data_IF_803631371253
#
_entry.id   IF_803631371253
#
_cell.length_a   1.000
_cell.length_b   1.000
_cell.length_c   1.000
_cell.angle_alpha   90.00
_cell.angle_beta   90.00
_cell.angle_gamma   90.00
#
_symmetry.space_group_name_H-M   'P 1'
#
loop_
_entity.id
_entity.type
_entity.pdbx_description
1 polymer ?
#
# COMPACT_ATOMS: atom_id res chain seq x y z
N UNK A 1 -27.57 86.94 -8.47
CA UNK A 1 -28.34 85.70 -10.03
C UNK A 1 -28.26 84.64 -9.31
N UNK A 2 -28.76 83.89 -8.20
CA UNK A 2 -30.24 83.97 -7.69
C UNK A 2 -30.59 82.70 -8.13
N UNK A 3 -30.70 81.42 -7.47
CA UNK A 3 -32.37 81.22 -7.25
C UNK A 3 -32.36 79.64 -7.14
N UNK A 4 -32.16 78.85 -5.96
CA UNK A 4 -32.80 77.78 -5.27
C UNK A 4 -32.94 77.55 -4.02
N UNK A 5 -33.87 78.64 -3.20
CA UNK A 5 -33.97 78.54 -2.04
C UNK A 5 -34.88 77.05 -1.76
N UNK A 6 -34.30 76.39 -0.93
CA UNK A 6 -34.51 75.23 0.09
C UNK A 6 -36.39 75.87 0.36
N UNK A 7 -37.66 75.91 -0.45
CA UNK A 7 -38.77 76.47 0.50
C UNK A 7 -39.07 75.16 1.92
N UNK A 8 -39.04 76.16 2.73
CA UNK A 8 -39.39 75.83 3.90
C UNK A 8 -41.20 75.61 3.93
N UNK A 9 -41.57 74.41 3.58
CA UNK A 9 -43.31 74.59 3.63
C UNK A 9 -43.89 74.19 4.71
N UNK A 10 -44.19 75.39 5.89
CA UNK A 10 -45.36 75.41 6.33
C UNK A 10 -46.24 75.01 6.29
N UNK A 11 -46.68 73.56 5.89
CA UNK A 11 -48.02 72.92 6.02
C UNK A 11 -48.51 73.08 7.48
N UNK A 12 -50.09 74.40 7.45
CA UNK A 12 -50.69 74.05 8.64
C UNK A 12 -51.50 73.00 8.30
N UNK A 13 -51.46 72.08 9.34
CA UNK A 13 -52.90 70.86 9.96
C UNK A 13 -53.56 71.48 10.43
N UNK A 14 -54.95 72.20 9.67
CA UNK A 14 -55.69 72.60 10.64
C UNK A 14 -56.78 71.10 11.31
N UNK A 15 -56.91 71.54 12.09
CA UNK A 15 -57.47 70.66 13.46
C UNK A 15 -58.86 69.93 12.48
N UNK A 16 -58.68 68.51 13.19
CA UNK A 16 -60.36 67.16 12.91
C UNK A 16 -59.62 66.68 14.44
N UNK A 17 -60.19 67.05 15.10
CA UNK A 17 -60.52 66.49 15.94
C UNK A 17 -61.94 65.28 16.11
N UNK A 18 -61.88 64.33 16.31
CA UNK A 18 -62.52 62.87 16.23
C UNK A 18 -62.65 62.30 17.87
N UNK A 19 -63.83 62.71 18.75
CA UNK A 19 -63.94 62.10 19.84
C UNK A 19 -64.51 60.97 19.30
N UNK A 20 -63.98 59.68 20.22
CA UNK A 20 -63.98 58.43 20.47
C UNK A 20 -63.68 58.37 22.32
N UNK A 21 -64.47 57.53 23.12
CA UNK A 21 -64.44 57.57 24.45
C UNK A 21 -63.54 56.57 24.84
N UNK A 22 -62.75 57.17 25.31
CA UNK A 22 -61.45 55.88 25.93
C UNK A 22 -60.30 55.77 25.34
N UNK A 23 -59.87 57.33 24.68
CA UNK A 23 -58.24 57.11 24.38
C UNK A 23 -57.28 58.09 24.53
N UNK A 24 -56.39 57.74 25.29
CA UNK A 24 -55.08 58.96 25.96
C UNK A 24 -54.89 59.76 24.80
N UNK A 25 -54.71 60.77 25.93
CA UNK A 25 -54.11 62.29 24.52
C UNK A 25 -53.10 62.20 24.31
N UNK A 26 -52.54 61.87 22.98
CA UNK A 26 -51.25 62.01 22.19
C UNK A 26 -51.16 63.44 21.36
N UNK A 27 -50.15 64.13 22.00
CA UNK A 27 -49.70 65.23 21.22
C UNK A 27 -49.25 64.90 19.96
N UNK A 28 -49.86 65.04 18.96
CA UNK A 28 -48.95 65.05 17.50
C UNK A 28 -47.29 65.74 17.78
N UNK A 29 -47.23 66.61 18.25
CA UNK A 29 -45.76 66.92 17.87
C UNK A 29 -44.99 66.18 18.96
N UNK A 30 -45.65 65.93 20.27
CA UNK A 30 -44.35 64.62 20.77
C UNK A 30 -43.99 63.36 19.73
N UNK A 31 -45.44 62.86 19.25
CA UNK A 31 -45.49 61.47 18.27
C UNK A 31 -44.21 61.67 16.97
N UNK A 32 -44.66 63.07 16.51
CA UNK A 32 -43.64 63.68 15.49
C UNK A 32 -42.12 63.71 15.64
N UNK A 33 -41.55 63.80 17.03
CA UNK A 33 -40.45 64.05 17.34
C UNK A 33 -39.99 62.63 17.56
N UNK A 34 -40.99 61.81 18.25
CA UNK A 34 -40.35 60.12 18.76
C UNK A 34 -39.71 59.87 17.15
N UNK A 35 -40.82 59.90 15.74
CA UNK A 35 -40.73 59.38 14.92
C UNK A 35 -39.11 59.73 14.36
N UNK A 36 -39.20 61.40 14.40
CA UNK A 36 -37.72 61.76 13.99
C UNK A 36 -36.26 61.43 14.27
N UNK A 37 -36.92 60.95 15.99
CA UNK A 37 -35.06 60.46 16.39
C UNK A 37 -35.39 58.69 16.42
N UNK A 38 -36.02 58.04 15.98
CA UNK A 38 -36.33 56.74 15.74
C UNK A 38 -35.74 56.43 14.81
N UNK A 39 -36.30 57.85 13.61
CA UNK A 39 -35.76 57.89 11.90
C UNK A 39 -33.84 57.82 11.92
N UNK A 40 -33.54 58.95 12.51
CA UNK A 40 -32.19 59.39 12.93
C UNK A 40 -31.70 57.93 13.49
N UNK A 41 -32.31 58.02 14.52
CA UNK A 41 -31.35 56.55 15.24
C UNK A 41 -31.54 55.27 14.02
N UNK A 42 -32.02 54.57 13.71
CA UNK A 42 -32.42 53.70 12.51
C UNK A 42 -31.25 53.76 10.59
N UNK A 43 -31.68 55.14 10.48
CA UNK A 43 -30.55 55.03 9.53
C UNK A 43 -29.40 55.01 9.19
N UNK A 44 -28.42 55.25 10.62
CA UNK A 44 -27.09 54.75 10.22
C UNK A 44 -26.82 53.17 10.82
N UNK A 45 -27.74 52.67 11.55
CA UNK A 45 -28.08 51.07 11.59
C UNK A 45 -28.29 50.74 10.09
N UNK A 46 -28.77 50.76 9.26
CA UNK A 46 -29.45 50.27 8.26
C UNK A 46 -28.26 50.64 7.05
N UNK A 47 -27.47 51.65 7.31
CA UNK A 47 -26.72 51.71 6.67
C UNK A 47 -24.49 51.09 7.19
N UNK A 48 -24.58 50.65 8.19
CA UNK A 48 -23.47 50.04 8.93
C UNK A 48 -24.72 48.27 8.46
N UNK A 49 -25.47 47.78 8.71
CA UNK A 49 -25.91 46.35 7.88
C UNK A 49 -25.84 46.46 6.66
N UNK A 50 -26.20 47.35 5.83
CA UNK A 50 -25.95 47.47 3.74
C UNK A 50 -23.98 46.82 3.98
N UNK A 51 -22.91 47.94 4.79
CA UNK A 51 -22.03 47.80 5.07
C UNK A 51 -21.78 46.39 4.98
N UNK A 52 -22.06 45.75 6.16
CA UNK A 52 -22.02 44.31 6.53
C UNK A 52 -21.85 43.10 5.61
N UNK A 53 -23.22 43.17 5.22
CA UNK A 53 -24.02 42.29 4.16
C UNK A 53 -23.26 42.91 2.63
N UNK A 54 -22.41 43.68 2.44
CA UNK A 54 -21.70 43.70 1.08
C UNK A 54 -20.32 42.79 1.43
N UNK A 55 -19.86 43.09 2.34
CA UNK A 55 -18.58 42.48 2.98
C UNK A 55 -19.03 41.21 3.36
N UNK A 56 -19.81 40.34 3.88
CA UNK A 56 -20.55 39.48 4.08
C UNK A 56 -20.64 38.34 2.16
N UNK A 57 -20.83 39.39 1.36
CA UNK A 57 -21.30 39.29 0.21
C UNK A 57 -19.68 38.63 -0.98
N UNK A 58 -18.87 39.95 -0.21
CA UNK A 58 -17.73 39.86 -0.69
C UNK A 58 -16.97 38.66 -0.58
N UNK A 59 -17.02 37.92 0.87
CA UNK A 59 -15.86 36.87 1.61
C UNK A 59 -16.90 35.67 0.96
N UNK A 60 -17.65 35.47 0.35
CA UNK A 60 -18.70 34.42 -0.32
C UNK A 60 -17.99 34.70 -1.28
N UNK A 61 -18.49 35.40 -1.99
CA UNK A 61 -17.89 35.23 -3.22
C UNK A 61 -16.54 34.49 -3.32
N UNK A 62 -15.27 35.17 -2.28
CA UNK A 62 -13.50 34.55 -2.35
C UNK A 62 -13.81 33.19 -2.26
N UNK A 63 -14.69 32.64 -0.71
CA UNK A 63 -14.82 31.63 -0.18
C UNK A 63 -15.30 30.68 -1.33
N UNK A 64 -16.57 31.22 -2.30
CA UNK A 64 -16.96 29.98 -3.53
C UNK A 64 -15.96 29.98 -4.30
N UNK A 65 -14.58 30.22 -4.58
CA UNK A 65 -13.44 30.84 -5.44
C UNK A 65 -12.92 29.39 -5.10
N UNK A 66 -12.15 30.21 -3.62
CA UNK A 66 -11.11 28.69 -2.81
C UNK A 66 -11.97 27.58 -3.04
N UNK A 67 -12.98 27.39 -2.62
CA UNK A 67 -13.91 25.85 -2.51
C UNK A 67 -13.58 25.62 -4.19
N UNK A 68 -14.00 26.12 -5.33
CA UNK A 68 -14.04 25.49 -6.51
C UNK A 68 -12.45 25.13 -6.98
N UNK A 69 -11.55 25.87 -6.96
CA UNK A 69 -9.90 25.66 -6.71
C UNK A 69 -9.81 24.60 -6.17
N UNK A 70 -10.12 24.18 -4.84
CA UNK A 70 -10.12 23.25 -4.16
C UNK A 70 -10.55 21.62 -4.75
N UNK A 71 -12.20 22.26 -4.81
CA UNK A 71 -12.62 20.87 -5.61
C UNK A 71 -12.10 20.37 -6.87
N UNK A 72 -11.47 21.29 -7.85
CA UNK A 72 -10.68 20.91 -9.04
C UNK A 72 -9.12 20.16 -8.19
N UNK A 73 -8.59 20.52 -7.76
CA UNK A 73 -7.41 19.81 -6.70
C UNK A 73 -7.74 18.22 -6.33
N UNK A 74 -8.85 18.35 -5.37
CA UNK A 74 -9.21 16.91 -5.33
C UNK A 74 -9.66 16.15 -6.48
N UNK A 75 -10.31 16.33 -6.98
CA UNK A 75 -10.88 15.76 -8.50
C UNK A 75 -9.38 15.32 -9.00
N UNK A 76 -8.53 16.32 -9.62
CA UNK A 76 -6.70 15.82 -9.98
C UNK A 76 -6.54 14.45 -8.99
N UNK A 77 -6.40 15.20 -7.71
CA UNK A 77 -5.61 14.02 -7.00
C UNK A 77 -6.56 12.60 -7.07
N UNK A 78 -7.46 12.68 -6.79
CA UNK A 78 -8.51 11.83 -7.16
C UNK A 78 -8.07 10.84 -8.29
N UNK A 79 -7.95 11.42 -9.35
CA UNK A 79 -7.69 10.78 -11.00
C UNK A 79 -6.04 9.99 -10.58
N UNK A 80 -5.16 10.86 -10.12
CA UNK A 80 -4.26 10.43 -9.71
C UNK A 80 -3.76 9.29 -8.97
N UNK A 81 -4.49 9.28 -7.91
CA UNK A 81 -4.69 8.48 -6.75
C UNK A 81 -5.35 6.97 -7.64
N UNK A 82 -6.18 7.11 -8.63
CA UNK A 82 -7.15 5.85 -9.66
C UNK A 82 -5.64 5.12 -10.31
N UNK A 83 -5.18 5.94 -10.53
CA UNK A 83 -4.14 5.57 -11.76
C UNK A 83 -3.02 4.85 -10.98
N UNK A 84 -2.52 5.35 -9.95
CA UNK A 84 -1.25 4.72 -9.30
C UNK A 84 -1.94 3.44 -8.82
N UNK A 85 -3.11 3.31 -7.96
CA UNK A 85 -3.56 2.27 -7.83
C UNK A 85 -3.53 0.93 -9.08
N UNK A 86 -3.96 1.45 -10.20
CA UNK A 86 -3.93 0.13 -11.36
C UNK A 86 -2.81 0.00 -11.39
N UNK A 87 -1.60 1.10 -11.32
CA UNK A 87 -0.32 0.48 -12.17
C UNK A 87 0.18 -0.04 -10.47
N UNK A 88 0.12 0.01 -9.57
CA UNK A 88 0.37 -0.90 -8.52
C UNK A 88 0.08 -2.28 -8.61
N UNK A 89 -1.65 -2.29 -8.75
CA UNK A 89 -2.35 -3.58 -9.00
C UNK A 89 -1.59 -4.53 -10.01
N UNK A 90 -1.05 -3.69 -11.32
CA UNK A 90 -0.44 -4.61 -12.44
C UNK A 90 0.85 -5.05 -11.70
N UNK A 91 1.74 -4.15 -11.46
CA UNK A 91 2.95 -4.61 -11.00
C UNK A 91 2.93 -5.83 -10.03
N UNK A 92 2.19 -5.85 -8.96
CA UNK A 92 1.86 -6.70 -8.18
C UNK A 92 1.43 -7.83 -8.78
N UNK A 93 0.45 -8.17 -9.79
CA UNK A 93 0.53 -9.23 -10.79
C UNK A 93 1.49 -9.73 -11.42
N UNK A 94 2.19 -8.92 -11.92
CA UNK A 94 3.16 -8.99 -13.05
C UNK A 94 4.26 -9.43 -12.17
N UNK A 95 5.25 -8.98 -10.66
CA UNK A 95 6.08 -9.46 -9.70
C UNK A 95 5.28 -10.64 -9.43
N UNK A 96 4.06 -10.96 -8.85
CA UNK A 96 3.49 -13.17 -8.45
C UNK A 96 3.94 -13.73 -9.75
N UNK A 97 3.25 -13.22 -10.85
CA UNK A 97 3.45 -14.10 -11.80
C UNK A 97 5.02 -14.24 -12.24
N UNK A 98 5.79 -13.29 -11.77
CA UNK A 98 7.31 -13.19 -12.46
C UNK A 98 7.88 -14.14 -11.51
N UNK A 99 7.68 -13.76 -10.37
CA UNK A 99 8.13 -15.14 -8.97
C UNK A 99 8.19 -16.50 -9.01
N UNK A 100 6.69 -16.85 -9.65
CA UNK A 100 5.89 -17.80 -9.97
C UNK A 100 6.72 -18.84 -10.90
N UNK A 101 7.20 -18.10 -12.00
CA UNK A 101 8.09 -18.69 -13.07
C UNK A 101 9.71 -18.85 -13.00
N UNK A 102 10.26 -18.03 -12.13
CA UNK A 102 11.43 -17.64 -11.50
C UNK A 102 11.93 -19.05 -10.88
N UNK A 103 10.89 -19.39 -9.63
CA UNK A 103 10.59 -20.49 -9.12
C UNK A 103 10.47 -22.05 -10.07
N UNK A 104 9.31 -22.14 -10.81
CA UNK A 104 9.63 -23.34 -11.67
C UNK A 104 10.58 -23.19 -12.32
N UNK A 105 11.33 -22.09 -12.85
CA UNK A 105 12.54 -22.19 -13.84
C UNK A 105 13.63 -22.49 -12.50
N UNK A 106 13.42 -23.02 -11.08
CA UNK A 106 14.57 -22.63 -10.57
C UNK A 106 14.51 -24.98 -10.29
N UNK A 107 13.15 -24.49 -9.76
CA UNK A 107 13.06 -25.76 -9.60
C UNK A 107 13.30 -26.91 -10.64
N UNK A 108 12.59 -26.47 -12.03
CA UNK A 108 13.18 -27.36 -12.82
C UNK A 108 14.77 -27.75 -12.89
N UNK A 109 15.72 -25.93 -12.75
CA UNK A 109 17.16 -26.36 -13.13
C UNK A 109 17.67 -27.11 -11.64
N UNK A 110 17.32 -27.05 -11.14
CA UNK A 110 17.40 -28.07 -9.63
C UNK A 110 17.33 -29.39 -9.37
N UNK A 111 15.81 -29.87 -10.59
CA UNK A 111 15.39 -31.32 -10.72
C UNK A 111 16.64 -32.63 -10.89
N UNK A 112 17.46 -32.19 -11.42
CA UNK A 112 18.50 -33.84 -11.19
C UNK A 112 19.53 -33.45 -10.28
N UNK A 113 19.57 -32.47 -9.59
CA UNK A 113 20.05 -32.31 -7.75
C UNK A 113 19.57 -33.28 -6.87
N UNK A 114 20.80 -33.94 -5.87
CA UNK A 114 20.33 -34.55 -5.10
C UNK A 114 21.36 -34.04 -3.90
N UNK A 115 20.70 -33.70 -2.79
CA UNK A 115 21.45 -33.04 -1.49
C UNK A 115 21.95 -34.23 -0.29
N UNK A 116 22.96 -34.65 -0.23
CA UNK A 116 23.75 -35.43 0.81
C UNK A 116 23.95 -35.06 1.83
N UNK A 117 23.75 -35.37 3.07
CA UNK A 117 23.50 -35.10 4.50
C UNK A 117 24.02 -35.86 5.82
N UNK A 118 24.57 -35.32 6.37
CA UNK A 118 25.91 -36.40 7.20
C UNK A 118 27.11 -36.65 7.13
N UNK A 119 27.53 -36.04 5.75
CA UNK A 119 28.78 -36.19 5.58
C UNK A 119 30.11 -35.36 6.96
N UNK A 120 30.59 -36.10 7.51
CA UNK A 120 31.96 -35.40 7.98
C UNK A 120 32.60 -34.11 7.11
N UNK A 121 32.79 -32.89 7.29
CA UNK A 121 33.92 -32.02 6.68
C UNK A 121 35.49 -32.65 6.55
N UNK A 122 35.61 -32.79 5.53
CA UNK A 122 37.03 -33.22 5.65
C UNK A 122 37.07 -35.06 4.69
N UNK A 123 36.29 -35.72 4.81
CA UNK A 123 35.59 -37.18 4.10
C UNK A 123 36.38 -37.55 3.00
N UNK A 124 36.15 -36.14 2.43
CA UNK A 124 36.44 -36.37 0.48
C UNK A 124 37.98 -36.92 0.32
N UNK A 125 38.63 -36.29 1.07
CA UNK A 125 40.19 -36.28 0.74
C UNK A 125 40.75 -35.34 -0.51
N UNK A 126 41.44 -35.72 -1.37
CA UNK A 126 41.79 -35.30 -2.11
C UNK A 126 40.92 -34.95 -3.76
N UNK A 127 40.17 -35.84 -3.78
CA UNK A 127 38.76 -35.47 -5.39
C UNK A 127 37.41 -36.12 -4.44
N UNK A 128 36.81 -35.05 -4.70
CA UNK A 128 34.78 -34.93 -4.27
C UNK A 128 34.55 -35.67 -5.52
N UNK A 129 34.87 -35.97 -6.06
CA UNK A 129 34.94 -36.53 -7.68
C UNK A 129 34.45 -37.86 -7.41
N UNK A 130 35.10 -38.94 -7.04
CA UNK A 130 34.98 -40.08 -6.73
C UNK A 130 34.55 -40.74 -5.50
N UNK A 131 34.54 -39.67 -4.52
CA UNK A 131 34.24 -40.26 -2.80
C UNK A 131 32.55 -39.75 -3.00
N UNK A 132 31.73 -39.27 -4.08
CA UNK A 132 30.44 -39.01 -3.84
C UNK A 132 30.03 -40.59 -4.65
N UNK A 133 30.46 -40.83 -5.62
CA UNK A 133 30.08 -42.07 -6.01
C UNK A 133 30.09 -43.28 -5.35
N UNK A 134 31.64 -43.18 -5.01
CA UNK A 134 31.66 -44.39 -3.45
C UNK A 134 30.91 -44.29 -2.71
N UNK A 135 30.60 -42.89 -1.97
CA UNK A 135 29.59 -43.00 -1.19
C UNK A 135 28.25 -43.04 -1.21
N UNK A 136 27.56 -42.95 -2.62
CA UNK A 136 26.73 -43.34 -2.58
C UNK A 136 26.12 -44.94 -3.19
N UNK A 137 27.01 -45.42 -4.09
CA UNK A 137 27.66 -46.68 -3.83
C UNK A 137 27.44 -47.60 -3.41
N UNK A 138 28.43 -47.30 -2.05
CA UNK A 138 28.55 -48.13 -0.70
C UNK A 138 27.27 -47.90 0.50
N UNK A 139 26.67 -46.98 0.46
CA UNK A 139 25.36 -46.62 1.14
C UNK A 139 24.20 -47.31 0.38
N UNK A 140 24.17 -47.57 -0.95
CA UNK A 140 22.90 -47.60 -1.35
C UNK A 140 22.78 -49.04 -2.19
N UNK A 141 24.26 -49.93 -2.04
CA UNK A 141 24.48 -51.08 -3.10
C UNK A 141 23.88 -52.28 -2.36
N UNK A 142 22.95 -52.83 -1.37
CA UNK A 142 21.89 -53.23 -1.28
C UNK A 142 21.13 -53.80 -3.00
N UNK A 143 20.70 -52.91 -3.35
CA UNK A 143 19.78 -52.85 -4.28
C UNK A 143 20.52 -52.90 -5.47
N UNK A 144 20.84 -54.32 -6.31
CA UNK A 144 21.26 -54.05 -7.16
C UNK A 144 20.69 -53.86 -9.40
N UNK A 145 19.75 -52.87 -8.77
CA UNK A 145 19.06 -52.00 -9.54
C UNK A 145 19.57 -51.06 -10.22
N UNK A 146 20.91 -50.28 -9.84
CA UNK A 146 21.91 -49.16 -9.55
C UNK A 146 22.52 -49.30 -10.37
N UNK A 147 22.07 -48.92 -11.60
CA UNK A 147 22.88 -48.61 -12.78
C UNK A 147 24.46 -47.55 -12.55
N UNK A 148 25.17 -47.73 -13.87
CA UNK A 148 26.54 -46.92 -13.63
C UNK A 148 25.68 -45.89 -14.10
N UNK A 149 25.57 -44.91 -12.71
CA UNK A 149 24.92 -43.34 -12.77
C UNK A 149 25.52 -42.34 -13.17
N UNK A 150 25.78 -40.88 -13.56
CA UNK A 150 27.19 -40.16 -14.50
C UNK A 150 26.58 -38.76 -13.26
N UNK A 151 27.66 -38.40 -12.19
CA UNK A 151 27.33 -37.01 -11.41
C UNK A 151 28.02 -36.26 -12.79
N UNK A 152 27.44 -34.99 -12.55
CA UNK A 152 27.59 -34.01 -13.56
C UNK A 152 28.66 -33.00 -12.86
N UNK A 153 28.14 -32.54 -11.66
CA UNK A 153 28.47 -31.66 -10.70
C UNK A 153 28.93 -31.86 -8.67
N UNK A 154 29.92 -32.07 -8.76
CA UNK A 154 29.87 -32.55 -7.09
C UNK A 154 30.29 -30.86 -6.54
N UNK A 155 29.73 -30.69 -5.17
CA UNK A 155 29.94 -29.42 -3.86
C UNK A 155 29.52 -29.64 -3.37
N UNK A 156 30.29 -29.49 -2.46
CA UNK A 156 29.30 -28.50 -0.90
C UNK A 156 28.64 -27.36 -0.98
N UNK A 157 27.37 -27.31 0.04
CA UNK A 157 26.99 -25.74 0.14
C UNK A 157 27.73 -25.14 -0.03
N UNK A 158 27.71 -23.61 -0.49
CA UNK A 158 28.07 -22.27 -0.58
C UNK A 158 27.88 -21.61 0.81
N UNK A 159 28.12 -22.26 1.57
CA UNK A 159 27.65 -21.35 2.92
C UNK A 159 28.61 -21.29 3.81
N UNK A 160 29.45 -20.50 4.44
CA UNK A 160 30.28 -20.77 5.30
C UNK A 160 30.98 -21.88 6.09
N UNK A 161 31.59 -22.30 6.09
CA UNK A 161 31.79 -23.53 7.03
C UNK A 161 31.15 -23.55 8.59
N UNK A 162 29.83 -24.38 8.74
CA UNK A 162 29.64 -24.17 9.74
C UNK A 162 30.43 -25.07 11.26
N UNK A 163 30.64 -24.82 12.40
CA UNK A 163 31.06 -26.00 13.18
C UNK A 163 29.97 -26.89 13.67
N UNK A 164 29.18 -26.82 13.00
CA UNK A 164 27.67 -28.04 13.53
C UNK A 164 26.72 -27.08 12.31
N UNK A 165 25.88 -27.71 12.10
CA UNK A 165 25.91 -29.17 10.98
C UNK A 165 26.70 -29.13 10.19
N UNK A 166 26.96 -30.15 9.83
CA UNK A 166 28.44 -30.01 8.34
C UNK A 166 27.58 -29.91 6.95
N UNK A 167 28.13 -28.99 6.19
CA UNK A 167 27.80 -28.50 4.89
C UNK A 167 27.09 -29.86 3.92
N UNK A 168 25.88 -29.37 3.79
CA UNK A 168 25.32 -31.12 2.91
C UNK A 168 25.96 -30.65 1.44
N UNK A 169 26.17 -31.87 0.74
CA UNK A 169 26.80 -31.91 -0.69
C UNK A 169 25.48 -31.56 -1.53
N UNK A 170 26.03 -31.29 -2.87
CA UNK A 170 24.99 -30.84 -3.55
C UNK A 170 25.46 -31.45 -4.88
N UNK A 171 24.94 -32.70 -5.40
CA UNK A 171 25.29 -33.57 -6.52
C UNK A 171 24.35 -33.26 -7.52
N UNK A 172 24.78 -33.04 -8.95
CA UNK A 172 23.97 -32.88 -9.57
C UNK A 172 24.38 -34.33 -10.92
N UNK A 173 22.98 -35.13 -10.44
CA UNK A 173 23.03 -36.56 -11.40
C UNK A 173 22.49 -36.25 -13.02
N UNK A 174 23.48 -36.71 -13.85
CA UNK A 174 23.17 -36.61 -15.45
C UNK A 174 21.87 -36.60 -15.77
N UNK A 175 20.95 -37.89 -15.23
CA UNK A 175 19.85 -38.40 -15.62
C UNK A 175 18.95 -38.01 -14.71
N UNK A 176 17.82 -37.74 -14.89
CA UNK A 176 16.28 -37.60 -13.82
C UNK A 176 16.21 -39.06 -13.38
N UNK A 177 16.01 -39.88 -13.90
CA UNK A 177 15.72 -41.13 -13.83
C UNK A 177 16.75 -42.08 -13.01
N UNK A 178 18.15 -41.57 -12.84
CA UNK A 178 18.85 -42.07 -11.87
C UNK A 178 18.94 -41.68 -11.02
N UNK A 179 18.42 -40.39 -10.62
CA UNK A 179 18.17 -39.89 -9.39
C UNK A 179 17.09 -39.99 -8.87
N UNK A 180 15.82 -39.91 -9.61
CA UNK A 180 14.48 -40.83 -8.63
C UNK A 180 14.99 -42.43 -8.21
N UNK A 181 15.70 -42.67 -9.09
CA UNK A 181 16.29 -44.19 -8.60
C UNK A 181 16.85 -44.29 -7.42
N UNK A 182 17.63 -43.32 -7.20
CA UNK A 182 19.04 -43.17 -6.11
C UNK A 182 18.03 -42.50 -5.29
N UNK A 183 17.12 -41.58 -4.76
CA UNK A 183 16.19 -41.36 -4.14
C UNK A 183 15.25 -42.33 -3.14
N UNK A 184 14.58 -42.86 -4.50
CA UNK A 184 13.94 -44.05 -3.99
C UNK A 184 14.34 -45.36 -3.27
N UNK A 185 15.69 -46.03 -3.92
CA UNK A 185 16.72 -46.53 -2.87
C UNK A 185 16.99 -45.76 -1.24
N UNK A 186 16.90 -44.70 -1.45
CA UNK A 186 17.55 -44.19 -0.28
C UNK A 186 15.85 -44.05 0.92
N UNK A 187 15.01 -43.70 0.08
CA UNK A 187 13.72 -44.43 1.19
C UNK A 187 13.35 -45.36 1.55
N UNK A 188 13.68 -46.61 0.57
CA UNK A 188 13.57 -47.81 0.86
C UNK A 188 14.68 -48.46 1.99
N UNK A 189 15.83 -47.71 2.32
CA UNK A 189 16.87 -48.20 2.76
C UNK A 189 16.76 -47.52 4.61
N UNK A 190 16.00 -47.84 5.34
CA UNK A 190 16.30 -47.43 6.59
C UNK A 190 17.71 -47.00 7.48
N UNK A 191 18.68 -48.12 6.91
CA UNK A 191 20.13 -47.49 8.15
C UNK A 191 21.14 -47.82 6.86
N UNK A 192 21.10 -46.46 5.94
CA UNK A 192 22.28 -45.81 5.19
C UNK A 192 23.01 -45.09 6.15
N UNK A 193 24.68 -46.09 6.05
CA UNK A 193 25.64 -45.62 7.30
C UNK A 193 26.93 -46.02 6.20
N UNK A 194 27.80 -44.79 6.44
CA UNK A 194 28.68 -44.57 5.60
C UNK A 194 29.87 -44.53 7.21
N UNK A 195 31.28 -45.47 7.04
CA UNK A 195 32.09 -45.32 8.03
C UNK A 195 31.61 -44.55 9.36
N UNK A 196 30.81 -45.55 9.96
CA UNK A 196 29.86 -45.07 10.98
C UNK A 196 29.15 -44.06 11.40
N UNK A 197 29.34 -43.09 10.13
CA UNK A 197 28.21 -42.46 9.99
C UNK A 197 27.04 -42.08 9.27
N UNK A 198 25.88 -41.63 9.91
CA UNK A 198 24.40 -41.76 8.61
C UNK A 198 24.47 -40.75 7.84
N UNK A 199 24.22 -41.09 6.86
CA UNK A 199 24.00 -40.41 5.80
C UNK A 199 22.62 -40.59 5.11
N UNK A 200 21.87 -39.30 4.59
CA UNK A 200 20.80 -39.60 4.29
C UNK A 200 20.98 -38.40 2.84
N UNK A 201 19.91 -38.72 2.08
CA UNK A 201 19.72 -38.20 0.55
C UNK A 201 18.04 -38.18 0.06
N UNK A 202 18.12 -36.34 0.45
CA UNK A 202 16.95 -34.90 -0.54
C UNK A 202 17.17 -34.88 -1.40
N UNK A 203 15.45 -34.97 -2.17
CA UNK A 203 15.87 -33.67 -3.14
C UNK A 203 16.07 -32.36 -3.04
N UNK A 204 16.65 -32.05 -4.08
CA UNK A 204 17.20 -30.36 -3.42
C UNK A 204 15.75 -29.44 -4.27
N UNK A 205 14.76 -29.46 -3.37
CA UNK A 205 14.05 -27.85 -3.96
C UNK A 205 13.80 -26.64 -3.38
N UNK A 206 13.45 -25.89 -3.98
CA UNK A 206 13.26 -24.44 -3.39
C UNK A 206 12.47 -24.30 -1.94
N UNK A 207 12.88 -22.99 -1.40
CA UNK A 207 12.33 -23.13 -0.10
C UNK A 207 10.53 -22.98 -0.09
N UNK A 208 10.14 -22.23 -1.21
CA UNK A 208 8.82 -21.98 -0.77
C UNK A 208 7.92 -23.45 -1.69
N UNK A 209 7.35 -24.06 -0.77
CA UNK A 209 6.06 -24.65 -1.29
C UNK A 209 5.05 -24.18 -0.22
#
# INVERSE_FOLDING_TARGET
>A
MDKYGVAKQTVAVDGIEVEMPGTAKFSLGANMAAIWDLKNSLEPKLDAVTVDVNLLRANLQKMSKKVSSAELCINLLQSMSKNVEEQVQYLTKHHTLMAARLEDQEDRARRNNIRVVGVHEGAEGLSVDFFLEDLIVKTLRPNRLLKFFTIEQRHRALILKPRVPQRTFISRVFSYRDRDTILQAARSHSNMSYENTMIWFFPDFTLQV
#
